data_IF_198304979028
#
_entry.id   IF_198304979028
#
_cell.length_a   1.000
_cell.length_b   1.000
_cell.length_c   1.000
_cell.angle_alpha   90.00
_cell.angle_beta   90.00
_cell.angle_gamma   90.00
#
_symmetry.space_group_name_H-M   'P 1'
#
loop_
_entity.id
_entity.type
_entity.pdbx_description
1 polymer ?
#
# COMPACT_ATOMS: atom_id res chain seq x y z
N UNK A 1 1.37 -2.18 5.69
CA UNK A 1 1.06 -0.94 6.52
C UNK A 1 -0.40 -0.68 6.43
N UNK A 2 -0.67 -1.36 7.49
CA UNK A 2 -2.40 -1.66 7.93
C UNK A 2 -2.53 -0.24 8.06
N UNK A 3 -3.36 0.66 7.39
CA UNK A 3 -4.16 1.76 7.64
C UNK A 3 -5.29 1.60 8.40
N UNK A 4 -4.70 1.25 10.02
CA UNK A 4 -5.79 1.78 10.71
C UNK A 4 -6.27 3.06 10.80
N UNK A 5 -7.46 3.61 10.44
CA UNK A 5 -8.08 4.80 10.36
C UNK A 5 -8.61 4.78 11.95
N UNK A 6 -8.04 5.72 12.54
CA UNK A 6 -8.24 6.62 14.08
C UNK A 6 -9.72 6.39 14.00
N UNK A 7 -10.09 5.64 14.93
CA UNK A 7 -11.89 5.58 15.01
C UNK A 7 -12.07 6.62 15.43
N UNK A 8 -13.18 7.51 15.12
CA UNK A 8 -13.50 8.85 15.26
C UNK A 8 -14.52 8.65 17.06
N UNK A 9 -13.50 9.29 17.56
CA UNK A 9 -14.06 9.43 19.11
C UNK A 9 -14.89 10.12 18.90
N UNK A 10 -15.63 8.93 20.07
CA UNK A 10 -17.20 8.54 20.57
C UNK A 10 -17.19 9.94 21.19
N UNK A 11 -18.67 10.37 21.05
CA UNK A 11 -19.21 11.72 21.64
C UNK A 11 -19.38 11.13 22.82
N UNK A 12 -18.89 11.20 23.96
CA UNK A 12 -19.31 11.14 25.66
C UNK A 12 -20.09 12.10 25.45
N UNK A 13 -21.89 12.03 26.08
CA UNK A 13 -22.72 12.73 26.73
C UNK A 13 -22.68 12.82 28.66
N UNK A 14 -22.26 11.81 29.09
CA UNK A 14 -22.56 11.42 30.40
C UNK A 14 -22.05 12.37 31.55
N UNK A 15 -20.86 12.75 30.67
CA UNK A 15 -20.63 14.01 31.82
C UNK A 15 -20.50 15.43 31.00
N UNK A 16 -21.74 16.38 31.69
CA UNK A 16 -21.74 17.46 31.62
C UNK A 16 -20.67 19.03 31.34
N UNK A 17 -19.76 18.55 31.81
CA UNK A 17 -18.33 19.07 31.90
C UNK A 17 -17.82 19.44 30.41
N UNK A 18 -17.76 20.92 30.27
CA UNK A 18 -17.09 21.23 28.82
C UNK A 18 -17.66 20.61 27.64
N UNK A 19 -18.99 20.08 27.89
CA UNK A 19 -19.80 19.38 26.92
C UNK A 19 -19.98 20.69 25.42
N UNK A 20 -19.93 21.64 25.46
CA UNK A 20 -19.72 22.65 24.68
C UNK A 20 -18.77 22.39 23.67
N UNK A 21 -17.61 22.89 24.45
CA UNK A 21 -16.32 22.84 23.84
C UNK A 21 -15.90 20.93 22.92
N UNK A 22 -16.55 20.28 23.65
CA UNK A 22 -16.57 18.53 23.09
C UNK A 22 -17.34 18.74 21.74
N UNK A 23 -18.83 19.00 22.10
CA UNK A 23 -19.85 19.32 20.77
C UNK A 23 -19.09 20.35 19.77
N UNK A 24 -18.12 21.74 20.13
CA UNK A 24 -17.65 21.99 18.79
C UNK A 24 -16.69 21.27 18.49
N UNK A 25 -15.71 20.52 19.03
CA UNK A 25 -14.33 19.57 18.48
C UNK A 25 -15.04 18.16 17.67
N UNK A 26 -15.79 17.53 18.28
CA UNK A 26 -16.69 16.51 17.77
C UNK A 26 -17.26 17.02 16.34
N UNK A 27 -18.05 17.98 16.19
CA UNK A 27 -18.70 18.24 15.14
C UNK A 27 -17.58 19.20 13.82
N UNK A 28 -16.78 19.99 14.11
CA UNK A 28 -15.31 20.27 13.57
C UNK A 28 -14.39 18.87 13.17
N UNK A 29 -14.66 17.60 13.71
CA UNK A 29 -13.72 16.46 12.76
C UNK A 29 -14.98 15.85 12.72
N UNK A 30 -16.04 15.75 12.54
CA UNK A 30 -17.38 15.23 11.69
C UNK A 30 -17.72 15.61 10.66
N UNK A 31 -17.62 17.12 10.58
CA UNK A 31 -17.36 18.27 8.90
C UNK A 31 -16.81 17.90 8.48
N UNK A 32 -14.73 17.84 8.97
CA UNK A 32 -13.86 17.56 8.23
C UNK A 32 -14.07 16.19 7.33
N UNK A 33 -14.55 15.09 8.01
CA UNK A 33 -14.70 13.66 7.32
C UNK A 33 -15.48 13.84 6.76
N UNK A 34 -17.22 14.57 6.72
CA UNK A 34 -17.70 14.63 6.08
C UNK A 34 -17.36 15.92 4.69
N UNK A 35 -16.48 16.67 4.60
CA UNK A 35 -16.26 17.37 3.46
C UNK A 35 -14.97 16.91 2.60
N UNK A 36 -14.03 15.91 3.15
CA UNK A 36 -13.34 14.66 2.75
C UNK A 36 -14.79 13.54 1.55
N UNK A 37 -15.69 13.28 2.47
CA UNK A 37 -16.95 12.85 2.29
C UNK A 37 -17.80 13.12 1.29
N UNK A 38 -17.56 14.70 0.88
CA UNK A 38 -18.55 14.83 0.33
C UNK A 38 -18.54 15.45 -1.11
N UNK A 39 -16.49 15.31 -1.13
CA UNK A 39 -16.05 14.91 -2.57
C UNK A 39 -16.69 13.48 -3.29
N UNK A 40 -16.74 12.63 -1.76
CA UNK A 40 -17.34 11.26 -2.42
C UNK A 40 -18.97 11.09 -2.35
N UNK A 41 -19.58 12.58 -2.31
CA UNK A 41 -20.96 12.29 -2.09
C UNK A 41 -21.51 12.38 -3.77
N UNK A 42 -21.04 12.66 -4.90
CA UNK A 42 -21.72 12.13 -5.94
C UNK A 42 -21.25 10.87 -6.38
N UNK A 43 -20.01 10.23 -5.87
CA UNK A 43 -19.87 8.77 -5.81
C UNK A 43 -21.13 7.38 -4.68
N UNK A 44 -21.14 8.25 -3.66
CA UNK A 44 -21.68 7.81 -2.75
C UNK A 44 -23.80 7.81 -3.44
N UNK A 45 -24.09 8.75 -4.19
CA UNK A 45 -25.34 8.18 -4.97
C UNK A 45 -25.27 7.85 -5.74
N UNK A 46 -24.30 7.38 -6.29
CA UNK A 46 -24.66 5.68 -7.47
C UNK A 46 -23.90 4.74 -6.56
N UNK A 47 -24.34 4.57 -5.37
CA UNK A 47 -24.55 3.29 -4.39
C UNK A 47 -26.21 2.73 -4.08
N UNK A 48 -25.87 1.48 -4.80
CA UNK A 48 -27.17 0.67 -4.86
C UNK A 48 -26.91 0.00 -2.86
N UNK A 49 -27.93 0.54 -2.33
CA UNK A 49 -28.05 0.16 -1.09
C UNK A 49 -29.21 -1.10 -0.61
N UNK A 50 -29.00 -2.44 0.24
CA UNK A 50 -29.53 -3.10 0.16
C UNK A 50 -31.08 -2.68 1.22
N UNK A 51 -31.90 -3.15 1.75
CA UNK A 51 -32.63 -2.92 3.06
C UNK A 51 -32.15 -2.92 4.32
N UNK A 52 -32.42 -2.14 5.11
CA UNK A 52 -31.38 -1.76 6.22
C UNK A 52 -30.07 -1.09 6.16
N UNK A 53 -29.14 -1.46 5.17
CA UNK A 53 -27.71 -1.40 4.76
C UNK A 53 -27.10 -0.11 4.61
N UNK A 54 -27.92 1.50 4.52
CA UNK A 54 -27.70 2.46 4.07
C UNK A 54 -27.13 3.49 5.42
N UNK A 55 -27.57 2.86 6.76
CA UNK A 55 -26.78 3.45 8.23
C UNK A 55 -25.74 2.08 8.64
N UNK A 56 -25.44 1.14 7.87
CA UNK A 56 -24.15 0.14 8.47
C UNK A 56 -23.13 1.05 7.85
N UNK A 57 -21.98 1.74 8.92
CA UNK A 57 -20.80 1.83 8.12
C UNK A 57 -19.76 0.95 7.65
N UNK A 58 -20.15 0.11 8.18
CA UNK A 58 -19.09 -1.09 7.60
C UNK A 58 -19.56 -1.49 6.15
N UNK A 59 -20.72 -1.42 5.33
CA UNK A 59 -21.17 -1.86 4.05
C UNK A 59 -20.77 -0.81 3.46
N UNK A 60 -21.33 0.51 4.27
CA UNK A 60 -20.69 2.26 3.54
C UNK A 60 -19.30 1.85 3.22
N UNK A 61 -18.52 1.93 3.70
CA UNK A 61 -17.03 1.97 3.69
C UNK A 61 -16.47 0.57 2.73
N UNK A 62 -17.12 -0.34 3.16
CA UNK A 62 -16.50 -1.48 1.86
C UNK A 62 -17.24 -1.43 0.69
N UNK A 63 -18.60 -0.05 0.50
CA UNK A 63 -18.83 -0.22 -1.14
C UNK A 63 -17.68 0.81 -1.62
N UNK A 64 -17.55 1.83 -0.84
CA UNK A 64 -16.13 2.86 -1.17
C UNK A 64 -14.69 2.33 -1.52
N UNK A 65 -14.84 1.43 -0.75
CA UNK A 65 -13.51 0.68 -0.92
C UNK A 65 -13.80 -0.31 -2.29
N UNK A 66 -14.40 -1.12 -2.61
CA UNK A 66 -14.55 -1.54 -3.91
C UNK A 66 -14.83 -0.39 -5.02
N UNK A 67 -15.52 0.31 -4.84
CA UNK A 67 -14.98 1.80 -5.97
C UNK A 67 -13.95 2.03 -6.28
N UNK A 68 -13.24 2.13 -4.95
CA UNK A 68 -11.95 2.69 -5.29
C UNK A 68 -10.78 1.24 -5.98
N UNK A 69 -10.95 0.62 -5.40
CA UNK A 69 -10.41 -0.26 -5.91
C UNK A 69 -10.81 -0.39 -7.44
N UNK A 70 -11.61 -0.49 -8.45
CA UNK A 70 -12.53 -0.60 -9.58
C UNK A 70 -11.57 1.01 -10.31
N UNK A 71 -11.09 1.76 -9.53
CA UNK A 71 -10.30 3.31 -9.82
C UNK A 71 -9.18 3.22 -9.88
N UNK A 72 -8.25 1.94 -9.41
CA UNK A 72 -6.97 1.92 -9.76
C UNK A 72 -6.35 1.69 -10.82
N UNK A 73 -5.90 2.80 -11.49
CA UNK A 73 -4.70 2.75 -12.58
C UNK A 73 -3.87 1.88 -12.29
N UNK A 74 -3.83 0.54 -12.70
CA UNK A 74 -2.95 -0.39 -12.70
C UNK A 74 -1.67 0.35 -13.83
N UNK A 75 -1.65 0.79 -15.14
CA UNK A 75 -0.85 1.47 -15.54
C UNK A 75 0.17 2.23 -14.77
N UNK A 76 -0.54 3.15 -13.85
CA UNK A 76 0.36 3.64 -12.78
C UNK A 76 1.27 2.99 -11.56
N UNK A 77 0.83 2.07 -11.51
CA UNK A 77 1.22 1.26 -10.32
C UNK A 77 2.15 0.45 -11.20
N UNK A 78 1.92 -0.36 -12.47
CA UNK A 78 3.14 -1.10 -12.80
C UNK A 78 3.96 0.26 -13.57
N UNK A 79 4.10 1.26 -14.02
CA UNK A 79 4.69 2.13 -14.37
C UNK A 79 5.67 2.69 -12.60
N UNK A 80 5.17 2.61 -11.55
CA UNK A 80 6.32 2.72 -10.36
C UNK A 80 7.17 1.92 -10.03
N UNK A 81 6.33 0.41 -10.30
CA UNK A 81 6.66 -0.72 -10.06
C UNK A 81 8.48 -0.48 -11.26
N UNK A 82 7.77 -0.52 -12.43
CA UNK A 82 8.81 -1.12 -13.48
C UNK A 82 10.23 0.15 -13.17
N UNK A 83 9.67 1.29 -12.74
CA UNK A 83 10.89 2.83 -12.54
C UNK A 83 11.60 2.76 -11.28
N UNK A 84 11.12 1.40 -10.58
CA UNK A 84 11.57 1.55 -8.96
C UNK A 84 13.01 1.00 -9.28
N UNK A 85 14.31 1.66 -8.98
CA UNK A 85 15.43 1.19 -8.74
C UNK A 85 15.63 1.31 -7.34
N UNK A 86 16.94 0.59 -6.75
CA UNK A 86 17.00 0.67 -5.38
C UNK A 86 17.91 1.55 -5.36
N UNK A 87 17.82 2.43 -3.90
CA UNK A 87 18.67 3.53 -3.06
C UNK A 87 19.60 3.02 -2.39
N UNK A 88 19.33 4.00 -1.62
CA UNK A 88 21.00 3.25 -0.09
C UNK A 88 19.86 2.41 0.65
N UNK A 89 19.28 1.42 0.64
CA UNK A 89 18.38 0.90 1.29
C UNK A 89 18.98 -0.78 1.27
N UNK A 90 18.44 -1.65 2.29
CA UNK A 90 18.86 -3.17 1.79
C UNK A 90 18.19 -3.88 0.80
N UNK A 91 18.63 -4.94 0.60
CA UNK A 91 17.83 -5.54 -0.08
C UNK A 91 16.83 -6.43 -0.04
N UNK A 92 16.39 -6.34 1.35
CA UNK A 92 15.29 -7.06 1.79
C UNK A 92 14.08 -5.96 2.09
N UNK A 93 14.99 -4.43 2.70
CA UNK A 93 13.56 -3.35 2.15
C UNK A 93 13.36 -2.95 1.00
N UNK A 94 14.50 -3.22 -0.16
CA UNK A 94 13.84 -3.67 -1.37
C UNK A 94 12.83 -4.02 -1.98
N UNK A 95 13.11 -5.54 -1.77
CA UNK A 95 11.94 -6.39 -1.87
C UNK A 95 11.10 -6.50 -1.38
N UNK A 96 10.83 -5.99 -0.15
CA UNK A 96 9.42 -6.00 0.95
C UNK A 96 8.54 -4.41 0.20
N UNK A 97 9.13 -3.31 -0.48
CA UNK A 97 8.38 -2.17 -1.29
C UNK A 97 8.15 -2.60 -2.68
N UNK A 98 9.18 -3.27 -3.36
CA UNK A 98 8.71 -4.49 -4.57
C UNK A 98 7.25 -5.44 -4.12
N UNK A 99 7.51 -6.07 -3.47
CA UNK A 99 6.49 -7.20 -3.07
C UNK A 99 5.10 -6.32 -2.67
N UNK A 100 5.14 -5.36 -1.63
CA UNK A 100 3.85 -4.39 -1.56
C UNK A 100 3.41 -3.71 -2.93
N UNK A 101 4.32 -2.95 -3.60
CA UNK A 101 3.70 -2.57 -5.18
C UNK A 101 3.09 -3.43 -6.12
N UNK A 102 3.83 -4.53 -6.08
CA UNK A 102 3.19 -5.74 -6.91
C UNK A 102 1.80 -6.64 -6.36
N UNK A 103 1.72 -6.74 -5.55
CA UNK A 103 0.53 -6.94 -4.69
C UNK A 103 -0.59 -6.13 -5.73
N UNK A 104 -0.23 -4.96 -6.05
CA UNK A 104 -1.41 -3.96 -7.06
C UNK A 104 -1.02 -3.87 -8.47
N UNK A 105 -0.17 -5.10 -9.06
CA UNK A 105 -0.02 -4.72 -10.00
C UNK A 105 -0.81 -6.04 -11.04
N UNK A 106 -1.52 -7.19 -10.92
CA UNK A 106 -2.38 -7.82 -11.38
C UNK A 106 -1.39 -8.59 -12.43
N UNK A 107 -0.11 -8.98 -11.74
CA UNK A 107 1.11 -9.86 -12.23
C UNK A 107 0.43 -11.08 -12.11
N UNK A 108 -0.43 -11.97 -11.46
CA UNK A 108 -0.84 -12.73 -11.28
C UNK A 108 0.85 -14.14 -11.03
N UNK A 109 0.23 -15.16 -11.75
CA UNK A 109 1.39 -16.04 -11.72
C UNK A 109 3.44 -15.52 -12.04
N UNK A 110 3.09 -13.96 -12.79
CA UNK A 110 4.30 -13.83 -13.51
C UNK A 110 5.01 -13.03 -12.01
N UNK A 111 4.06 -12.83 -10.91
CA UNK A 111 4.76 -11.64 -9.82
C UNK A 111 6.23 -12.19 -9.72
N UNK A 112 7.06 -12.83 -9.24
CA UNK A 112 7.90 -13.40 -8.90
C UNK A 112 9.07 -13.41 -10.01
N UNK A 113 8.82 -13.87 -11.19
CA UNK A 113 9.63 -13.42 -12.45
C UNK A 113 10.16 -12.04 -12.37
N UNK A 114 8.57 -11.11 -12.69
CA UNK A 114 8.50 -9.50 -12.78
C UNK A 114 9.63 -8.83 -11.51
N UNK A 115 9.37 -9.45 -10.20
CA UNK A 115 9.90 -9.04 -9.00
C UNK A 115 11.43 -8.78 -9.49
N UNK A 116 11.86 -10.11 -9.73
CA UNK A 116 13.46 -10.57 -9.67
C UNK A 116 13.74 -9.77 -11.27
N UNK A 117 12.98 -9.88 -12.29
CA UNK A 117 13.76 -8.52 -13.48
C UNK A 117 14.13 -7.44 -12.71
N UNK A 118 13.10 -6.58 -12.01
CA UNK A 118 13.27 -5.43 -11.31
C UNK A 118 14.34 -5.11 -10.68
N UNK A 119 14.85 -6.32 -9.81
CA UNK A 119 16.20 -6.54 -8.91
C UNK A 119 17.44 -6.43 -9.84
N UNK A 120 17.26 -7.12 -11.07
CA UNK A 120 18.21 -7.28 -11.74
C UNK A 120 18.50 -6.14 -12.21
N UNK A 121 17.98 -5.63 -13.22
CA UNK A 121 17.82 -3.71 -13.58
C UNK A 121 17.95 -2.92 -12.55
N UNK A 122 17.04 -2.62 -11.23
CA UNK A 122 17.20 -1.88 -10.53
C UNK A 122 18.77 -1.69 -9.66
N UNK A 123 19.48 -2.74 -9.59
CA UNK A 123 20.42 -2.86 -8.42
C UNK A 123 21.61 -1.88 -9.19
N UNK A 124 22.43 -1.00 -8.55
CA UNK A 124 23.21 -0.05 -8.62
C UNK A 124 24.59 -0.10 -8.76
N UNK A 125 24.70 -1.11 -8.31
CA UNK A 125 26.23 -2.58 -8.49
C UNK A 125 26.04 -3.38 -9.81
N UNK A 126 27.26 -2.50 -10.51
CA UNK A 126 27.34 -3.43 -12.11
C UNK A 126 28.06 -4.80 -11.42
N UNK A 127 29.00 -5.16 -10.35
CA UNK A 127 29.08 -6.54 -10.05
C UNK A 127 28.26 -7.12 -9.63
N UNK A 128 27.25 -6.85 -8.88
CA UNK A 128 26.23 -7.81 -8.56
C UNK A 128 25.27 -7.73 -9.55
N UNK A 129 25.08 -6.82 -10.45
CA UNK A 129 24.41 -6.75 -11.67
C UNK A 129 24.63 -8.38 -13.01
N UNK A 130 26.72 -8.26 -13.11
CA UNK A 130 26.56 -9.32 -13.78
C UNK A 130 27.19 -10.64 -12.78
N UNK A 131 26.99 -11.11 -11.70
CA UNK A 131 26.80 -11.95 -10.77
C UNK A 131 25.04 -12.45 -11.07
N UNK A 132 23.92 -11.61 -11.12
CA UNK A 132 23.08 -12.08 -11.42
C UNK A 132 23.08 -12.34 -13.14
N UNK A 133 23.31 -11.81 -13.96
CA UNK A 133 23.19 -12.19 -15.47
C UNK A 133 23.93 -13.23 -15.43
N UNK A 134 25.14 -13.91 -14.79
CA UNK A 134 25.79 -15.63 -14.89
C UNK A 134 24.78 -16.49 -14.57
N UNK A 135 24.03 -16.37 -13.92
CA UNK A 135 22.95 -17.29 -13.26
C UNK A 135 22.12 -18.14 -14.19
N UNK A 136 22.07 -19.33 -14.69
CA UNK A 136 21.17 -19.84 -14.98
C UNK A 136 20.49 -20.49 -14.19
N UNK A 137 19.04 -20.71 -14.47
CA UNK A 137 17.74 -20.68 -14.02
C UNK A 137 17.56 -19.56 -12.71
N UNK A 138 17.94 -17.91 -12.87
CA UNK A 138 17.87 -17.30 -11.99
C UNK A 138 16.16 -17.38 -10.86
N UNK A 139 16.59 -17.86 -10.01
CA UNK A 139 15.19 -17.57 -9.18
C UNK A 139 15.17 -16.27 -8.44
N UNK A 140 13.89 -15.56 -8.01
CA UNK A 140 13.61 -14.56 -6.82
C UNK A 140 14.66 -14.62 -5.62
N UNK A 141 14.73 -16.44 -4.98
CA UNK A 141 15.29 -15.77 -3.86
C UNK A 141 17.02 -15.82 -4.08
N UNK A 142 17.26 -16.88 -5.33
CA UNK A 142 18.91 -17.15 -5.65
C UNK A 142 19.03 -15.22 -6.14
N UNK A 143 18.26 -14.45 -6.53
CA UNK A 143 18.75 -13.08 -6.83
C UNK A 143 18.37 -12.27 -5.81
N UNK A 144 17.95 -12.47 -4.43
CA UNK A 144 17.88 -12.32 -3.20
C UNK A 144 19.08 -12.58 -2.51
N UNK A 145 19.25 -13.77 -2.73
CA UNK A 145 20.60 -14.35 -1.92
C UNK A 145 22.20 -13.52 -2.40
N UNK A 146 22.30 -13.40 -3.63
CA UNK A 146 23.81 -12.92 -4.75
C UNK A 146 23.28 -11.30 -4.20
N UNK A 147 22.15 -10.70 -3.69
CA UNK A 147 22.26 -9.17 -3.34
C UNK A 147 22.86 -9.23 -2.08
N UNK A 148 22.58 -10.07 -1.13
CA UNK A 148 23.18 -9.97 0.14
C UNK A 148 24.16 -9.50 0.55
N UNK A 149 25.16 -9.04 1.11
CA UNK A 149 26.38 -8.60 1.45
C UNK A 149 26.64 -10.09 1.52
N UNK A 150 27.83 -10.63 1.30
CA UNK A 150 28.59 -11.85 1.78
C UNK A 150 29.29 -11.30 2.93
N UNK A 151 28.94 -11.60 3.82
CA UNK A 151 30.22 -11.81 5.36
C UNK A 151 31.54 -12.61 4.59
N UNK A 152 32.13 -11.83 4.22
CA UNK A 152 33.17 -11.56 4.24
C UNK A 152 33.81 -12.39 5.85
N UNK A 153 34.34 -13.91 5.69
CA UNK A 153 35.03 -14.63 6.65
C UNK A 153 36.85 -14.76 6.39
N UNK A 154 37.19 -13.39 5.69
CA UNK A 154 38.37 -13.21 5.45
C UNK A 154 39.59 -12.16 5.85
N UNK A 155 40.15 -12.26 7.12
CA UNK A 155 41.41 -12.91 7.44
C UNK A 155 41.71 -12.40 8.96
N UNK A 156 42.22 -13.25 9.68
CA UNK A 156 42.70 -12.95 11.06
C UNK A 156 44.20 -13.30 10.58
#
# INVERSE_FOLDING_TARGET
MDGHFKQLPEMDFSHEDNLSEKWKRWKQTMNLYLEVAMEGREIYNTFNFGENEADKLDVLLKKFEDYCITKKNVTVIRHRFNTRSKLNESIDQYLTDLKLIAKNCEFEHLKDGLIRDTIVCGTNSSRVKERLLREDGLTLDKAVGICRPTKNLENR
#
